data_IF_734143174034
#
_entry.id   IF_734143174034
#
_cell.length_a   1.000
_cell.length_b   1.000
_cell.length_c   1.000
_cell.angle_alpha   90.00
_cell.angle_beta   90.00
_cell.angle_gamma   90.00
#
_symmetry.space_group_name_H-M   'P 1'
#
loop_
_entity.id
_entity.type
_entity.pdbx_description
1 polymer ?
#
# COMPACT_ATOMS: atom_id res chain seq x y z
N UNK A 1 -18.81 -36.08 -4.28
CA UNK A 1 -18.99 -34.70 -2.95
C UNK A 1 -18.17 -33.95 -3.29
N UNK A 2 -18.26 -32.92 -4.12
CA UNK A 2 -17.31 -31.94 -4.47
C UNK A 2 -17.18 -31.09 -3.05
N UNK A 3 -16.50 -30.91 -2.44
CA UNK A 3 -16.00 -29.94 -1.33
C UNK A 3 -15.99 -28.77 -2.01
N UNK A 4 -17.11 -28.00 -1.69
CA UNK A 4 -17.20 -26.74 -2.05
C UNK A 4 -15.49 -25.97 -1.55
N UNK A 5 -14.98 -25.38 -2.77
CA UNK A 5 -13.91 -24.74 -2.62
C UNK A 5 -14.05 -23.25 -0.84
N UNK A 6 -13.36 -23.77 -0.03
CA UNK A 6 -13.75 -22.67 0.71
C UNK A 6 -13.26 -21.41 0.31
N UNK A 7 -14.16 -20.51 0.39
CA UNK A 7 -13.63 -19.23 -0.21
C UNK A 7 -12.96 -18.60 0.53
N UNK A 8 -11.82 -18.17 0.63
CA UNK A 8 -10.79 -17.53 1.61
C UNK A 8 -11.30 -16.04 1.75
N UNK A 9 -11.42 -15.47 2.72
CA UNK A 9 -11.69 -14.20 3.06
C UNK A 9 -10.17 -13.58 2.22
N UNK A 10 -10.72 -12.83 1.88
CA UNK A 10 -9.38 -11.51 0.96
C UNK A 10 -7.84 -11.13 2.17
N UNK A 11 -7.04 -11.99 1.93
CA UNK A 11 -6.15 -11.60 2.64
C UNK A 11 -5.71 -9.93 2.31
N UNK A 12 -6.32 -9.18 3.54
CA UNK A 12 -6.36 -7.57 3.72
C UNK A 12 -4.79 -7.50 4.73
N UNK A 13 -3.94 -6.56 3.70
CA UNK A 13 -3.03 -5.63 5.16
C UNK A 13 -2.62 -4.56 3.52
N UNK A 14 -2.02 -3.61 4.55
CA UNK A 14 -1.45 -1.96 4.45
C UNK A 14 -0.12 -2.08 3.32
N UNK A 15 0.06 -1.23 2.81
CA UNK A 15 1.13 -0.53 2.28
C UNK A 15 1.38 0.19 3.22
N UNK A 16 2.70 0.29 3.93
CA UNK A 16 3.09 1.03 5.35
C UNK A 16 4.03 2.86 3.90
N UNK A 17 3.35 3.58 4.19
CA UNK A 17 3.86 4.99 3.58
C UNK A 17 5.40 5.39 3.34
N UNK A 18 5.96 4.86 4.81
CA UNK A 18 7.38 5.56 5.06
C UNK A 18 8.26 4.19 4.98
N UNK A 19 7.26 3.10 4.93
CA UNK A 19 8.44 2.19 4.58
C UNK A 19 8.80 2.52 2.97
N UNK A 20 7.65 2.51 1.99
CA UNK A 20 7.75 2.53 0.30
C UNK A 20 8.85 3.74 0.31
N UNK A 21 8.40 4.96 0.81
CA UNK A 21 8.81 6.47 0.40
C UNK A 21 9.34 6.78 1.95
N UNK A 22 10.46 6.70 2.44
CA UNK A 22 10.80 7.36 3.54
C UNK A 22 10.72 8.16 3.78
N UNK A 23 10.70 9.74 3.01
CA UNK A 23 10.92 11.01 2.94
C UNK A 23 9.12 11.52 3.06
N UNK A 24 8.59 10.56 2.82
CA UNK A 24 7.08 10.66 2.29
C UNK A 24 6.61 11.08 1.03
N UNK A 25 8.11 11.85 0.31
CA UNK A 25 8.14 12.27 -1.26
C UNK A 25 9.07 12.13 -1.50
N UNK A 26 9.17 11.71 -2.87
CA UNK A 26 10.82 11.47 -4.17
C UNK A 26 10.75 9.75 -4.03
N UNK A 27 12.47 9.95 -3.12
CA UNK A 27 12.64 8.59 -3.86
C UNK A 27 12.08 6.94 -2.59
N UNK A 28 11.24 6.15 -4.29
CA UNK A 28 11.48 4.76 -3.68
C UNK A 28 12.40 4.21 -2.80
N UNK A 29 12.08 3.57 -1.36
CA UNK A 29 12.62 2.63 -1.26
C UNK A 29 12.94 1.20 -1.59
N UNK A 30 13.92 0.85 -2.37
CA UNK A 30 14.21 -0.58 -3.11
C UNK A 30 13.66 -1.73 -2.50
N UNK A 31 14.25 -1.70 -1.13
CA UNK A 31 13.85 -3.00 -0.02
C UNK A 31 12.58 -2.50 0.01
N UNK A 32 12.10 -1.72 0.43
CA UNK A 32 10.44 -1.61 0.74
C UNK A 32 9.35 -2.38 -0.77
N UNK A 33 10.03 -1.96 -2.04
CA UNK A 33 8.97 -2.22 -2.78
C UNK A 33 9.02 -3.73 -2.90
N UNK A 34 10.27 -4.32 -2.93
CA UNK A 34 10.56 -5.94 -2.89
C UNK A 34 9.98 -6.53 -1.79
N UNK A 35 9.69 -5.61 -0.87
CA UNK A 35 9.18 -6.39 0.14
C UNK A 35 7.45 -6.84 -0.23
N UNK A 36 7.15 -5.77 -0.88
CA UNK A 36 5.75 -5.75 -1.47
C UNK A 36 5.53 -6.30 -2.46
N UNK A 37 6.47 -6.63 -3.14
CA UNK A 37 6.10 -7.44 -4.22
C UNK A 37 6.41 -8.80 -4.18
N UNK A 38 7.43 -9.17 -3.43
CA UNK A 38 7.04 -10.61 -3.02
C UNK A 38 6.06 -11.52 -2.22
N UNK A 39 5.36 -9.94 -1.31
CA UNK A 39 4.24 -10.11 -0.50
C UNK A 39 3.01 -11.22 -1.02
N UNK A 40 3.12 -10.06 -2.23
CA UNK A 40 1.56 -9.94 -3.19
C UNK A 40 2.03 -11.13 -4.23
N UNK A 41 3.21 -11.12 -5.08
CA UNK A 41 4.04 -12.26 -5.54
C UNK A 41 3.35 -14.21 -5.06
N UNK A 42 3.73 -13.86 -3.63
CA UNK A 42 3.56 -15.51 -2.58
C UNK A 42 2.11 -15.48 -2.95
N UNK A 43 1.04 -14.39 -2.32
CA UNK A 43 -0.30 -14.63 -2.11
C UNK A 43 -1.03 -15.06 -3.70
N UNK A 44 -0.29 -14.18 -4.69
CA UNK A 44 -1.37 -14.11 -5.90
C UNK A 44 -0.29 -15.97 -6.21
N UNK A 45 0.51 -16.05 -6.26
CA UNK A 45 0.83 -17.82 -6.23
C UNK A 45 0.15 -18.80 -5.59
N UNK A 46 -0.42 -18.86 -4.47
CA UNK A 46 -1.47 -19.35 -3.70
C UNK A 46 -2.78 -19.37 -4.06
N UNK A 47 -3.59 -18.47 -5.30
CA UNK A 47 -4.46 -18.14 -5.34
C UNK A 47 -5.26 -17.16 -4.30
N UNK A 48 -4.73 -16.77 -3.76
CA UNK A 48 -5.18 -15.81 -2.54
C UNK A 48 -5.55 -14.63 -3.09
N UNK A 49 -6.83 -14.07 -3.35
CA UNK A 49 -7.25 -12.50 -3.30
C UNK A 49 -6.76 -11.41 -1.96
N UNK A 50 -5.98 -10.65 -3.06
CA UNK A 50 -5.28 -9.47 -2.13
C UNK A 50 -5.81 -8.73 -2.16
N UNK A 51 -6.09 -7.85 -1.03
CA UNK A 51 -6.78 -6.09 -0.90
C UNK A 51 -6.05 -5.58 0.09
N UNK A 52 -5.35 -4.65 -0.60
CA UNK A 52 -4.25 -3.27 -0.13
C UNK A 52 -5.11 -2.33 0.39
N UNK A 53 -4.93 -2.13 1.46
CA UNK A 53 -5.22 -0.47 1.99
C UNK A 53 -3.64 0.12 1.95
N UNK A 54 -3.68 1.37 1.23
CA UNK A 54 -2.87 2.43 0.91
C UNK A 54 -2.28 3.19 1.53
N UNK A 55 -3.52 3.31 2.91
CA UNK A 55 -3.24 4.53 4.25
C UNK A 55 -3.82 3.43 5.08
N UNK A 56 -3.20 3.47 6.15
CA UNK A 56 -3.77 3.15 7.73
C UNK A 56 -3.50 3.72 8.56
N UNK A 57 -3.16 5.13 8.66
CA UNK A 57 -2.93 6.26 10.06
C UNK A 57 -1.15 6.55 10.19
N UNK A 58 -0.75 5.90 9.07
CA UNK A 58 0.95 5.74 9.15
C UNK A 58 1.44 6.63 8.38
N UNK A 59 1.17 8.14 8.51
CA UNK A 59 1.76 9.26 8.07
C UNK A 59 3.17 9.39 8.73
N UNK A 60 4.01 9.16 7.00
CA UNK A 60 5.44 9.44 7.30
C UNK A 60 5.80 10.89 8.24
N UNK A 61 6.51 10.52 9.36
CA UNK A 61 6.54 11.70 10.34
C UNK A 61 7.16 12.66 10.12
N UNK A 62 8.32 12.65 9.24
CA UNK A 62 8.56 13.92 8.41
C UNK A 62 7.33 15.18 7.82
N UNK A 63 6.60 14.30 7.33
CA UNK A 63 5.45 15.20 6.53
C UNK A 63 4.36 15.48 7.59
N UNK A 64 4.60 15.00 9.16
CA UNK A 64 4.02 15.62 10.52
C UNK A 64 4.71 16.68 11.12
N UNK A 65 6.09 16.83 10.82
CA UNK A 65 7.20 17.77 11.35
C UNK A 65 7.36 18.72 10.82
N UNK A 66 7.21 18.58 9.26
CA UNK A 66 7.88 19.88 8.85
C UNK A 66 6.46 20.97 8.23
N UNK A 67 5.33 20.50 8.02
CA UNK A 67 3.98 20.51 7.62
C UNK A 67 3.01 20.40 8.07
N UNK A 68 2.86 19.78 9.79
CA UNK A 68 1.56 19.14 9.98
C UNK A 68 0.76 17.83 9.40
N UNK A 69 1.20 17.60 8.69
CA UNK A 69 0.38 16.71 7.43
C UNK A 69 -0.96 16.53 7.21
N UNK A 70 -1.85 16.43 7.73
CA UNK A 70 -3.22 16.00 6.93
C UNK A 70 -3.88 17.10 7.21
N UNK A 71 -3.20 18.61 7.87
CA UNK A 71 -3.86 19.85 8.27
C UNK A 71 -3.58 21.08 7.44
N UNK A 72 -2.09 20.31 6.76
CA UNK A 72 -1.91 21.05 5.54
C UNK A 72 -2.06 20.93 3.85
N UNK A 73 -2.63 21.32 2.68
CA UNK A 73 -3.01 20.76 1.51
C UNK A 73 -2.03 20.27 0.97
N UNK A 74 -0.79 20.87 1.15
CA UNK A 74 0.61 20.19 0.50
C UNK A 74 0.35 18.33 0.62
N UNK A 75 0.04 17.64 1.97
CA UNK A 75 -0.25 16.34 2.63
C UNK A 75 -0.78 15.74 0.27
N UNK A 76 -1.69 16.58 -0.56
CA UNK A 76 -2.54 16.14 -1.15
C UNK A 76 -1.81 15.50 -2.29
N UNK A 77 -0.88 16.52 -2.79
CA UNK A 77 0.63 15.66 -3.35
C UNK A 77 1.15 14.89 -3.28
N UNK A 78 1.75 14.92 -1.75
CA UNK A 78 2.66 13.80 -1.31
C UNK A 78 1.69 12.72 -1.25
N UNK A 79 0.98 12.61 -1.12
CA UNK A 79 -0.34 11.56 -1.15
C UNK A 79 -0.57 11.05 -2.49
N UNK A 80 -0.72 11.90 -3.41
CA UNK A 80 -1.05 11.31 -5.02
C UNK A 80 0.16 10.54 -5.34
N UNK A 81 1.04 11.54 -5.06
CA UNK A 81 2.38 11.02 -5.64
C UNK A 81 2.73 9.61 -5.16
N UNK A 82 2.73 9.30 -4.19
CA UNK A 82 2.41 7.99 -3.21
C UNK A 82 1.50 6.80 -3.92
N UNK A 83 0.49 6.91 -3.73
CA UNK A 83 -1.01 6.39 -4.51
C UNK A 83 -0.09 5.87 -6.07
N UNK A 84 0.36 6.53 -6.52
CA UNK A 84 0.83 6.44 -8.00
C UNK A 84 1.62 5.19 -7.97
N UNK A 85 2.48 5.45 -7.14
CA UNK A 85 3.67 4.27 -6.89
C UNK A 85 3.05 2.58 -6.43
N UNK A 86 1.64 2.63 -5.87
CA UNK A 86 1.16 1.70 -5.20
C UNK A 86 0.04 1.15 -6.53
N UNK A 87 -0.57 2.12 -7.36
CA UNK A 87 -1.42 1.58 -8.71
C UNK A 87 0.07 1.28 -9.40
N UNK A 88 1.01 1.90 -9.93
CA UNK A 88 1.79 1.38 -10.65
C UNK A 88 2.50 -0.12 -10.45
N UNK A 89 3.15 -0.01 -9.31
CA UNK A 89 3.75 -1.22 -8.76
C UNK A 89 2.93 -2.29 -7.93
N UNK A 90 1.98 -2.07 -8.13
CA UNK A 90 1.18 -3.44 -7.61
C UNK A 90 -0.35 -3.48 -7.83
N UNK A 91 -0.97 -2.38 -8.45
CA UNK A 91 -2.26 -2.37 -9.24
C UNK A 91 -2.39 -3.49 -10.28
N UNK A 92 -1.62 -4.37 -10.91
CA UNK A 92 -2.02 -5.71 -11.79
C UNK A 92 -2.29 -6.34 -10.91
N UNK A 93 -2.00 -6.80 -9.54
CA UNK A 93 -2.00 -8.00 -8.97
C UNK A 93 -2.94 -7.86 -7.90
N UNK A 94 -3.51 -6.89 -7.29
CA UNK A 94 -4.32 -6.30 -6.53
C UNK A 94 -5.80 -6.44 -7.04
N UNK A 95 -6.97 -6.97 -6.21
CA UNK A 95 -8.33 -6.95 -6.96
C UNK A 95 -9.04 -5.59 -6.17
N UNK A 96 -8.23 -5.25 -5.58
CA UNK A 96 -8.30 -3.81 -4.34
C UNK A 96 -7.48 -3.02 -4.10
N UNK A 97 -7.57 -2.06 -4.27
CA UNK A 97 -6.76 -0.70 -3.57
C UNK A 97 -7.61 -0.07 -2.47
N UNK A 98 -7.36 0.33 -1.58
CA UNK A 98 -8.29 1.15 -0.39
C UNK A 98 -7.70 2.09 0.61
N UNK A 99 -8.23 3.09 0.60
CA UNK A 99 -8.02 4.09 1.98
C UNK A 99 -9.15 4.44 3.00
N UNK A 100 -8.84 4.33 3.85
CA UNK A 100 -9.97 5.14 5.12
C UNK A 100 -9.51 6.71 5.14
N UNK A 101 -10.86 7.40 4.23
CA UNK A 101 -11.25 8.79 4.64
C UNK A 101 -11.28 9.27 5.75
#
# INVERSE_FOLDING_TARGET
>A
MVVPAVAHSPNRFSISWSRLIPKGRGAINPKGLQYYNNLIDELVRHGVQVHVMIYQLDLPQVLEDEYGGWLNPRIVEDFAAYADVCFKDFGDRVSVLDYSG
#
